data_IF_476465242460
#
_entry.id   IF_476465242460
#
_cell.length_a   1.000
_cell.length_b   1.000
_cell.length_c   1.000
_cell.angle_alpha   90.00
_cell.angle_beta   90.00
_cell.angle_gamma   90.00
#
_symmetry.space_group_name_H-M   'P 1'
#
loop_
_entity.id
_entity.type
_entity.pdbx_description
1 polymer ?
#
# COMPACT_ATOMS: atom_id res chain seq x y z
N UNK A 1 28.98 -21.25 0.07
CA UNK A 1 29.55 -21.78 -1.45
C UNK A 1 28.62 -22.51 -2.05
N UNK A 2 28.08 -21.95 -2.97
CA UNK A 2 28.31 -20.93 -3.69
C UNK A 2 26.94 -19.47 -3.73
N UNK A 3 27.69 -17.94 -3.84
CA UNK A 3 26.95 -16.89 -3.23
C UNK A 3 26.41 -16.92 -4.33
N UNK A 4 26.91 -16.47 -5.48
CA UNK A 4 26.42 -16.18 -6.83
C UNK A 4 26.67 -16.84 -8.01
N UNK A 5 25.90 -16.55 -9.10
CA UNK A 5 26.10 -17.41 -10.24
C UNK A 5 26.02 -16.10 -11.38
N UNK A 6 27.40 -15.74 -12.24
CA UNK A 6 27.83 -15.01 -13.17
C UNK A 6 27.69 -15.12 -14.55
N UNK A 7 26.96 -14.62 -14.78
CA UNK A 7 25.87 -14.53 -16.22
C UNK A 7 26.62 -13.48 -17.40
N UNK A 8 26.81 -13.41 -18.83
CA UNK A 8 26.66 -12.45 -19.60
C UNK A 8 25.77 -12.28 -20.31
N UNK A 9 25.25 -11.04 -20.53
CA UNK A 9 24.30 -10.49 -21.67
C UNK A 9 24.88 -9.84 -22.92
N UNK A 10 24.25 -10.08 -23.80
CA UNK A 10 24.39 -9.81 -25.08
C UNK A 10 23.24 -8.08 -25.37
N UNK A 11 23.36 -6.92 -25.52
CA UNK A 11 22.48 -5.98 -25.43
C UNK A 11 23.00 -4.88 -27.27
N UNK A 12 21.54 -4.76 -27.54
CA UNK A 12 21.79 -3.70 -28.52
C UNK A 12 22.29 -2.39 -27.97
N UNK A 13 23.44 -1.59 -29.17
CA UNK A 13 23.88 -0.72 -28.71
C UNK A 13 23.34 0.22 -28.02
N UNK A 14 22.29 0.72 -28.41
CA UNK A 14 21.11 1.70 -28.36
C UNK A 14 20.62 1.48 -26.98
N UNK A 15 19.99 0.24 -26.88
CA UNK A 15 19.42 0.11 -25.38
C UNK A 15 19.80 -0.16 -24.21
N UNK A 16 21.66 -0.31 -24.48
CA UNK A 16 22.65 -0.49 -23.49
C UNK A 16 22.92 0.78 -23.30
N UNK A 17 23.28 1.84 -24.08
CA UNK A 17 23.15 3.54 -24.19
C UNK A 17 21.92 3.96 -23.25
N UNK A 18 20.71 3.91 -23.60
CA UNK A 18 19.52 4.44 -22.64
C UNK A 18 19.62 3.46 -21.37
N UNK A 19 20.18 2.50 -20.38
CA UNK A 19 19.84 1.86 -19.59
C UNK A 19 20.97 2.34 -18.86
N UNK A 20 22.70 2.72 -19.39
CA UNK A 20 23.58 2.87 -18.79
C UNK A 20 22.96 4.59 -18.38
N UNK A 21 22.47 5.24 -19.21
CA UNK A 21 22.33 6.64 -18.41
C UNK A 21 20.53 6.47 -17.94
N UNK A 22 19.91 5.61 -17.75
CA UNK A 22 19.04 5.45 -16.66
C UNK A 22 19.41 5.10 -15.68
N UNK A 23 20.35 4.17 -15.76
CA UNK A 23 20.97 3.42 -14.30
C UNK A 23 21.78 4.52 -13.36
N UNK A 24 22.57 5.37 -14.47
CA UNK A 24 23.74 6.50 -13.78
C UNK A 24 22.35 7.56 -12.74
N UNK A 25 21.41 8.24 -13.33
CA UNK A 25 20.75 8.88 -13.06
C UNK A 25 19.55 8.83 -11.63
N UNK A 26 19.92 7.51 -11.00
CA UNK A 26 19.19 6.72 -10.08
C UNK A 26 20.31 6.17 -9.54
N UNK A 27 21.39 6.37 -9.49
CA UNK A 27 22.57 5.86 -8.99
C UNK A 27 23.01 4.19 -8.36
N UNK A 28 22.43 3.46 -9.31
CA UNK A 28 22.39 1.94 -8.83
C UNK A 28 23.77 1.21 -9.70
N UNK A 29 24.46 0.22 -9.04
CA UNK A 29 25.30 -0.67 -9.84
C UNK A 29 24.65 -1.29 -11.37
N UNK A 30 25.18 -1.74 -11.92
CA UNK A 30 25.00 -2.40 -12.96
C UNK A 30 24.35 -3.87 -12.75
N UNK A 31 24.77 -4.38 -11.48
CA UNK A 31 24.59 -5.87 -11.26
C UNK A 31 23.20 -5.86 -10.55
N UNK A 32 23.43 -4.12 -9.51
CA UNK A 32 21.43 -4.13 -9.03
C UNK A 32 20.79 -3.69 -9.82
N UNK A 33 20.91 -2.87 -11.30
CA UNK A 33 19.55 -2.57 -11.74
C UNK A 33 19.04 -3.83 -12.76
N UNK A 34 20.28 -4.63 -13.44
CA UNK A 34 19.50 -5.55 -13.87
C UNK A 34 18.93 -6.79 -12.63
N UNK A 35 19.56 -6.93 -11.54
CA UNK A 35 18.74 -8.00 -10.69
C UNK A 35 17.45 -7.27 -10.40
N UNK A 36 17.35 -6.01 -10.43
CA UNK A 36 16.06 -5.15 -9.86
C UNK A 36 15.43 -5.78 -10.81
N UNK A 37 15.66 -5.18 -12.40
CA UNK A 37 14.94 -5.26 -13.76
C UNK A 37 14.22 -6.77 -13.86
N UNK A 38 15.54 -7.89 -13.36
CA UNK A 38 15.01 -9.39 -13.25
C UNK A 38 13.75 -9.59 -12.47
N UNK A 39 13.99 -9.31 -10.75
CA UNK A 39 13.01 -8.94 -10.32
C UNK A 39 11.35 -8.80 -10.69
N UNK A 40 11.82 -7.74 -11.16
CA UNK A 40 10.60 -6.51 -11.55
C UNK A 40 9.78 -6.94 -12.67
N UNK A 41 10.53 -7.94 -13.78
CA UNK A 41 9.81 -8.77 -14.82
C UNK A 41 9.27 -10.29 -13.92
N UNK A 42 10.13 -10.45 -13.48
CA UNK A 42 9.32 -11.82 -12.56
C UNK A 42 8.12 -11.64 -12.17
N UNK A 43 8.09 -10.41 -11.34
CA UNK A 43 7.24 -10.19 -10.28
C UNK A 43 5.73 -9.80 -11.15
N UNK A 44 6.22 -9.17 -12.45
CA UNK A 44 5.08 -9.13 -13.20
C UNK A 44 4.84 -10.27 -14.20
N UNK A 45 5.12 -11.60 -14.47
CA UNK A 45 5.71 -12.54 -15.64
C UNK A 45 5.25 -13.87 -14.24
N UNK A 46 5.09 -13.62 -12.79
CA UNK A 46 4.48 -14.72 -11.76
C UNK A 46 3.33 -14.52 -11.48
N UNK A 47 2.72 -13.52 -11.81
CA UNK A 47 1.19 -13.09 -11.61
C UNK A 47 0.57 -14.05 -12.86
N UNK A 48 1.34 -15.31 -13.88
CA UNK A 48 0.91 -16.50 -14.14
C UNK A 48 1.21 -18.08 -13.63
N UNK A 49 2.51 -17.79 -13.04
CA UNK A 49 2.96 -18.67 -12.41
C UNK A 49 3.38 -18.82 -10.86
N UNK A 50 1.79 -18.18 -9.82
CA UNK A 50 2.37 -18.36 -8.15
C UNK A 50 2.54 -19.73 -7.65
N UNK A 51 3.03 -20.72 -7.60
CA UNK A 51 3.55 -21.85 -7.00
C UNK A 51 3.67 -21.82 -5.53
N UNK A 52 3.65 -20.56 -4.75
CA UNK A 52 4.29 -20.37 -3.53
C UNK A 52 2.56 -20.50 -2.64
N UNK A 53 2.44 -21.17 -1.50
CA UNK A 53 1.15 -21.08 -1.09
C UNK A 53 0.48 -20.13 -0.33
N UNK A 54 1.67 -19.40 0.18
CA UNK A 54 1.77 -18.06 1.22
C UNK A 54 2.81 -16.81 0.67
N UNK A 55 2.09 -15.75 0.48
CA UNK A 55 3.08 -14.30 0.05
C UNK A 55 2.95 -13.52 0.75
N UNK A 56 3.70 -12.32 1.14
CA UNK A 56 3.87 -11.10 2.21
C UNK A 56 4.41 -10.41 1.14
N UNK A 57 2.98 -8.98 1.36
CA UNK A 57 3.25 -8.01 0.69
C UNK A 57 2.22 -6.59 0.99
N UNK A 58 2.45 -5.41 0.73
CA UNK A 58 1.40 -4.69 0.88
C UNK A 58 0.34 -4.00 -0.29
N UNK A 59 -0.32 -3.70 0.28
CA UNK A 59 -1.48 -2.83 -0.68
C UNK A 59 -1.60 -1.11 -0.52
N UNK A 60 -0.82 -0.55 -1.09
CA UNK A 60 -0.95 0.93 -0.98
C UNK A 60 -2.46 1.44 -1.76
N UNK A 61 -2.94 2.27 -1.06
CA UNK A 61 -4.40 3.11 -1.50
C UNK A 61 -4.12 4.31 -1.07
N UNK A 62 -4.38 4.96 -2.11
CA UNK A 62 -4.48 6.74 -2.89
C UNK A 62 -6.42 6.86 -2.41
N UNK A 63 -6.70 7.73 -1.37
CA UNK A 63 -8.25 7.45 -1.36
C UNK A 63 -8.51 8.92 -1.11
N UNK A 64 -9.97 9.35 -1.55
CA UNK A 64 -10.44 10.87 -0.49
C UNK A 64 -11.33 10.31 0.19
N UNK A 65 -11.63 10.83 1.18
CA UNK A 65 -12.38 10.57 2.62
C UNK A 65 -12.98 12.15 2.80
N UNK A 66 -14.32 11.82 3.51
CA UNK A 66 -14.74 13.67 3.68
C UNK A 66 -14.90 13.30 5.45
N UNK A 67 -14.46 14.10 6.10
CA UNK A 67 -14.56 14.61 7.67
C UNK A 67 -16.11 14.66 8.18
N UNK A 68 -16.55 14.02 9.14
CA UNK A 68 -17.78 14.48 9.66
C UNK A 68 -17.41 15.85 10.38
N UNK A 69 -17.88 16.73 9.32
CA UNK A 69 -17.91 18.31 10.21
C UNK A 69 -18.97 18.37 11.02
N UNK A 70 -18.43 18.27 12.47
CA UNK A 70 -19.10 19.20 13.27
C UNK A 70 -19.39 20.86 13.01
N UNK A 71 -20.79 20.77 12.23
CA UNK A 71 -20.84 22.49 11.89
C UNK A 71 -21.51 22.97 13.14
N UNK A 72 -20.52 23.22 14.24
CA UNK A 72 -20.29 23.89 14.79
C UNK A 72 -19.59 25.31 14.92
N UNK A 73 -19.62 26.36 13.93
CA UNK A 73 -18.83 27.89 13.91
C UNK A 73 -19.21 28.27 14.89
N UNK A 74 -19.03 28.19 15.97
CA UNK A 74 -19.04 29.12 17.38
C UNK A 74 -17.70 29.93 17.78
N UNK A 75 -18.28 31.30 16.83
CA UNK A 75 -17.04 32.28 16.78
C UNK A 75 -17.59 33.05 18.39
N UNK A 76 -16.11 32.76 19.20
CA UNK A 76 -16.58 33.37 20.00
C UNK A 76 -14.93 34.40 20.54
N UNK A 77 -15.26 35.81 21.19
CA UNK A 77 -14.17 36.80 21.46
C UNK A 77 -13.69 36.19 22.85
N UNK A 78 -12.31 36.02 22.48
CA UNK A 78 -11.80 35.54 23.77
C UNK A 78 -11.11 36.82 24.55
N UNK A 79 -12.00 37.05 25.41
CA UNK A 79 -11.25 38.11 26.83
C UNK A 79 -11.08 36.59 28.04
N UNK A 80 -9.92 36.51 28.04
CA UNK A 80 -9.22 36.20 29.59
C UNK A 80 -9.49 34.18 29.74
N UNK A 81 -8.93 33.54 29.48
CA UNK A 81 -8.49 32.40 30.45
C UNK A 81 -9.43 31.22 30.94
N UNK A 82 -10.09 30.53 30.24
CA UNK A 82 -10.56 28.90 30.16
C UNK A 82 -10.20 28.17 29.60
N UNK A 83 -9.36 27.37 29.85
CA UNK A 83 -9.44 25.64 29.31
C UNK A 83 -10.56 25.03 29.44
N UNK A 84 -11.20 24.62 28.43
CA UNK A 84 -11.71 23.84 28.41
C UNK A 84 -11.91 22.59 27.59
N UNK A 85 -11.88 21.03 28.39
CA UNK A 85 -12.27 19.99 27.45
C UNK A 85 -13.76 19.70 26.49
N UNK A 86 -13.35 19.57 25.25
CA UNK A 86 -14.32 19.11 24.75
C UNK A 86 -14.95 18.14 24.75
N UNK A 87 -16.21 17.80 25.23
CA UNK A 87 -17.06 16.94 25.60
C UNK A 87 -17.26 16.21 24.20
N UNK A 88 -16.91 15.45 23.49
CA UNK A 88 -17.18 14.84 22.29
C UNK A 88 -18.19 14.05 22.51
N UNK A 89 -19.54 14.47 22.00
CA UNK A 89 -20.92 13.62 22.01
C UNK A 89 -20.90 13.28 20.92
N UNK A 90 -21.13 11.84 21.34
CA UNK A 90 -21.57 11.05 19.97
C UNK A 90 -22.68 10.69 19.55
N UNK A 91 -23.48 12.11 18.71
CA UNK A 91 -24.43 11.82 18.26
C UNK A 91 -24.78 10.81 17.47
N UNK A 92 -25.90 9.95 17.06
CA UNK A 92 -26.25 9.43 15.76
C UNK A 92 -26.62 10.27 14.61
N UNK A 93 -25.74 10.22 13.47
CA UNK A 93 -25.86 10.76 12.19
C UNK A 93 -25.54 9.95 11.28
N UNK A 94 -26.58 10.49 10.06
CA UNK A 94 -26.66 9.09 9.24
C UNK A 94 -25.66 9.70 8.14
N UNK A 95 -25.11 8.23 7.69
CA UNK A 95 -23.88 8.40 6.28
C UNK A 95 -24.50 8.60 5.18
N UNK A 96 -23.52 9.52 4.73
CA UNK A 96 -23.72 9.81 3.23
C UNK A 96 -23.17 9.03 2.50
N UNK A 97 -23.47 8.88 0.85
CA UNK A 97 -22.70 8.04 -0.18
C UNK A 97 -21.52 7.77 -0.13
N UNK A 98 -20.54 8.76 0.21
CA UNK A 98 -19.20 8.81 0.33
C UNK A 98 -18.74 8.00 1.45
N UNK A 99 -19.34 8.61 2.44
CA UNK A 99 -19.33 7.26 3.79
C UNK A 99 -19.28 6.26 3.88
N UNK A 100 -20.51 5.64 3.41
CA UNK A 100 -20.81 4.34 2.65
C UNK A 100 -19.53 3.48 2.43
N UNK A 101 -18.56 4.18 1.55
CA UNK A 101 -17.53 3.58 0.94
C UNK A 101 -16.53 3.28 2.05
N UNK A 102 -16.02 4.17 2.95
CA UNK A 102 -15.32 4.11 4.31
C UNK A 102 -16.02 2.80 5.35
N UNK A 103 -17.07 3.29 4.77
CA UNK A 103 -17.72 2.14 6.44
C UNK A 103 -17.69 0.64 5.53
N UNK A 104 -17.89 0.51 4.14
CA UNK A 104 -17.41 -0.95 3.60
C UNK A 104 -15.88 -1.26 2.84
N UNK A 105 -15.03 -0.35 2.90
CA UNK A 105 -13.48 -0.67 3.18
C UNK A 105 -13.68 -1.07 4.25
N UNK A 106 -13.94 -0.43 5.42
CA UNK A 106 -13.78 -1.39 6.68
C UNK A 106 -14.11 -2.93 7.07
N UNK A 107 -15.30 -3.12 6.42
CA UNK A 107 -16.13 -4.35 6.66
C UNK A 107 -15.28 -5.32 5.57
N UNK A 108 -14.88 -5.10 4.44
CA UNK A 108 -13.66 -5.83 3.54
C UNK A 108 -12.31 -6.27 3.91
N UNK A 109 -11.99 -4.69 4.43
CA UNK A 109 -10.56 -5.09 5.71
C UNK A 109 -10.68 -6.12 6.43
N UNK A 110 -12.36 -6.05 6.90
CA UNK A 110 -12.55 -7.15 8.62
C UNK A 110 -12.54 -8.59 7.73
N UNK A 111 -13.08 -9.01 6.57
CA UNK A 111 -13.61 -9.80 5.98
C UNK A 111 -12.07 -10.39 5.62
N UNK A 112 -10.87 -9.68 5.17
CA UNK A 112 -9.68 -10.37 4.91
C UNK A 112 -8.74 -10.18 6.39
N UNK A 113 -9.71 -10.21 7.35
CA UNK A 113 -8.23 -10.27 8.58
C UNK A 113 -7.37 -10.94 8.71
N UNK A 114 -7.94 -12.22 8.55
CA UNK A 114 -6.71 -13.31 8.25
C UNK A 114 -5.70 -13.11 7.46
N UNK A 115 -5.80 -12.46 6.51
CA UNK A 115 -4.27 -11.92 5.61
C UNK A 115 -3.65 -10.78 5.89
N UNK A 116 -4.16 -10.23 7.12
CA UNK A 116 -4.30 -8.67 6.93
C UNK A 116 -3.42 -8.43 7.71
N UNK A 117 -1.99 -7.99 8.50
CA UNK A 117 -1.01 -8.35 9.02
C UNK A 117 -1.55 -6.53 9.89
N UNK A 118 -1.21 -5.72 9.24
CA UNK A 118 -1.63 -4.03 10.02
C UNK A 118 -1.88 -3.51 8.53
N UNK A 119 -2.88 -2.35 9.29
CA UNK A 119 -3.63 -1.09 8.09
C UNK A 119 -2.61 0.39 9.14
N UNK A 120 -1.67 0.97 8.23
CA UNK A 120 -1.34 2.22 7.96
C UNK A 120 -2.44 3.30 7.25
N UNK A 121 -2.97 4.65 8.13
CA UNK A 121 -3.35 5.13 7.25
C UNK A 121 -2.90 6.77 7.39
N UNK A 122 -2.55 7.65 6.54
CA UNK A 122 -1.65 9.10 6.81
C UNK A 122 -2.90 9.80 6.14
N UNK A 123 -2.88 10.96 6.49
CA UNK A 123 -3.88 12.06 5.95
C UNK A 123 -2.79 12.88 5.36
N UNK A 124 -2.85 12.84 3.92
CA UNK A 124 -1.84 13.56 3.43
C UNK A 124 -2.76 15.24 3.18
N UNK A 125 -3.41 15.36 3.32
CA UNK A 125 -4.59 16.51 2.80
C UNK A 125 -5.94 16.46 4.32
N UNK A 126 -7.01 17.24 3.62
CA UNK A 126 -7.62 17.57 4.59
C UNK A 126 -9.13 16.15 4.15
N UNK A 127 -9.34 16.22 2.37
CA UNK A 127 -9.70 14.95 2.11
C UNK A 127 -9.16 13.88 0.96
N UNK A 128 -7.86 13.81 1.55
CA UNK A 128 -6.37 12.92 0.96
C UNK A 128 -5.96 12.35 1.72
N UNK A 129 -5.99 10.63 1.51
CA UNK A 129 -5.22 9.37 2.25
C UNK A 129 -4.61 8.75 2.05
N UNK A 130 -3.74 7.77 2.56
CA UNK A 130 -2.81 7.33 1.63
C UNK A 130 -3.08 6.22 2.78
N UNK A 131 -3.34 5.08 2.33
CA UNK A 131 -3.77 3.77 3.44
C UNK A 131 -2.23 2.72 2.80
N UNK A 132 -1.54 1.80 3.75
CA UNK A 132 -1.03 1.12 3.31
C UNK A 132 -1.38 -0.14 4.49
N UNK A 133 -1.68 -1.20 3.78
CA UNK A 133 -2.43 -2.56 4.18
C UNK A 133 -1.06 -3.57 4.13
N UNK A 134 -0.37 -4.12 5.17
CA UNK A 134 0.20 -5.21 4.67
C UNK A 134 0.02 -6.49 5.09
N UNK A 135 0.35 -7.15 4.32
CA UNK A 135 -0.54 -8.84 3.72
C UNK A 135 0.32 -10.00 4.15
N UNK A 136 -0.28 -10.92 4.44
CA UNK A 136 0.62 -12.39 4.30
C UNK A 136 -0.45 -13.47 4.14
N UNK A 137 -0.77 -13.87 3.33
CA UNK A 137 -1.60 -15.01 2.60
C UNK A 137 -1.52 -15.49 1.29
N UNK A 138 -2.56 -16.70 0.88
CA UNK A 138 -2.50 -16.77 -0.37
C UNK A 138 -2.61 -15.70 -1.46
N UNK A 139 -2.57 -15.85 -2.43
CA UNK A 139 -1.98 -14.97 -3.86
C UNK A 139 -3.41 -14.95 -3.63
N UNK A 140 -4.20 -15.61 -3.71
CA UNK A 140 -5.67 -15.75 -4.76
C UNK A 140 -7.01 -14.83 -3.69
N UNK A 141 -6.35 -15.04 -2.21
CA UNK A 141 -7.11 -13.78 -1.37
C UNK A 141 -6.25 -12.69 -1.35
N UNK A 142 -5.10 -12.05 -1.37
CA UNK A 142 -5.01 -11.15 -1.53
C UNK A 142 -5.17 -10.10 -2.28
N UNK A 143 -4.96 -11.32 -3.52
CA UNK A 143 -5.51 -10.42 -4.87
C UNK A 143 -7.52 -10.23 -4.78
N UNK A 144 -7.90 -11.26 -4.54
CA UNK A 144 -9.35 -10.92 -3.78
C UNK A 144 -9.52 -9.73 -3.05
N UNK A 145 -8.99 -9.52 -2.41
CA UNK A 145 -8.45 -8.21 -1.13
C UNK A 145 -8.64 -6.87 -2.22
N UNK A 146 -7.63 -6.69 -2.69
CA UNK A 146 -6.91 -6.13 -3.94
C UNK A 146 -8.30 -5.45 -4.51
N UNK A 147 -8.92 -6.61 -5.30
CA UNK A 147 -9.74 -6.39 -6.53
C UNK A 147 -11.23 -5.91 -5.75
N UNK A 148 -11.24 -6.05 -4.78
CA UNK A 148 -12.67 -5.39 -3.73
C UNK A 148 -12.06 -3.77 -3.48
N UNK A 149 -11.26 -3.82 -2.89
CA UNK A 149 -11.12 -2.37 -2.43
C UNK A 149 -10.70 -1.61 -3.76
N UNK A 150 -10.40 -2.09 -4.81
CA UNK A 150 -10.36 -1.30 -6.31
C UNK A 150 -11.62 -0.86 -6.70
N UNK A 151 -12.77 -1.38 -6.18
CA UNK A 151 -13.94 -1.25 -6.68
C UNK A 151 -15.01 -0.13 -5.81
N UNK A 152 -14.15 0.23 -4.83
CA UNK A 152 -14.57 1.29 -3.93
C UNK A 152 -14.64 2.38 -4.69
N UNK A 153 -15.63 3.34 -5.16
CA UNK A 153 -15.52 4.37 -5.10
C UNK A 153 -14.40 5.81 -4.68
N UNK A 154 -14.55 5.96 -3.52
CA UNK A 154 -13.28 6.35 -3.17
C UNK A 154 -11.72 6.30 -3.25
N UNK A 155 -11.41 5.32 -3.73
CA UNK A 155 -10.28 5.26 -4.35
C UNK A 155 -9.59 5.10 -5.56
N UNK A 156 -8.51 6.21 -5.63
CA UNK A 156 -7.77 7.37 -6.58
C UNK A 156 -7.03 6.46 -7.19
N UNK A 157 -6.14 5.91 -6.42
CA UNK A 157 -5.03 4.95 -7.54
C UNK A 157 -4.73 3.83 -6.16
N UNK A 158 -4.19 2.17 -6.65
CA UNK A 158 -3.88 1.26 -5.63
C UNK A 158 -2.67 0.78 -6.16
N UNK A 159 -1.70 0.46 -5.12
CA UNK A 159 -0.24 -0.47 -5.97
C UNK A 159 -0.29 -1.90 -5.04
N UNK A 160 0.13 -2.90 -5.53
CA UNK A 160 -0.05 -3.79 -4.98
C UNK A 160 1.66 -4.23 -5.35
N UNK A 161 2.42 -4.46 -4.04
CA UNK A 161 3.91 -4.74 -3.83
C UNK A 161 3.68 -6.30 -3.41
N UNK A 162 5.11 -7.17 -3.85
CA UNK A 162 5.01 -8.48 -3.16
C UNK A 162 6.60 -8.27 -2.88
N UNK A 163 6.55 -8.88 -1.58
CA UNK A 163 8.07 -9.12 -1.41
C UNK A 163 8.59 -10.45 -1.57
N UNK A 164 7.98 -11.65 -1.53
CA UNK A 164 8.41 -12.93 -1.64
C UNK A 164 8.89 -14.06 -0.96
N UNK A 165 8.84 -14.63 -1.13
CA UNK A 165 9.52 -16.34 -0.10
C UNK A 165 10.87 -15.91 0.81
N UNK A 166 11.36 -15.06 1.34
CA UNK A 166 12.13 -15.46 2.39
C UNK A 166 11.69 -16.62 3.61
N UNK A 167 11.66 -17.44 3.64
CA UNK A 167 11.51 -18.05 5.18
C UNK A 167 11.95 -17.32 6.04
N UNK A 168 11.39 -16.78 6.92
CA UNK A 168 11.72 -16.19 8.37
C UNK A 168 12.30 -17.47 9.28
N UNK A 169 13.60 -17.74 8.46
CA UNK A 169 14.67 -18.51 9.22
C UNK A 169 14.69 -17.98 10.67
N UNK A 170 14.07 -18.66 11.30
CA UNK A 170 14.51 -18.23 12.99
C UNK A 170 16.00 -17.43 13.32
N UNK A 171 16.46 -16.77 13.56
CA UNK A 171 17.21 -16.29 14.16
C UNK A 171 17.12 -17.10 15.69
N UNK A 172 17.42 -18.34 15.81
CA UNK A 172 17.69 -19.03 17.10
C UNK A 172 18.95 -18.07 17.49
N UNK A 173 18.93 -18.17 18.85
CA UNK A 173 19.58 -17.08 19.56
C UNK A 173 20.91 -18.33 19.83
#
# INVERSE_FOLDING_TARGET
>A
MEEYKRFTISLPPDLYEKFEEFRNKIGLSRSDAIRKSMHLLMTQEETLSVGSEKIVGCITLMMTHEHFDSTEEHSHEHLLGSNHDHEYSSRTTYANVQQTDEILKIDIQHHFHNIIISTMHVHLEYNRCLEIIAVSGSYNDIKKLKDRLQRLKIVLSLGFFIADNVPIREREK
#
